data_IF_961566301507
#
_entry.id   IF_961566301507
#
_cell.length_a   1.000
_cell.length_b   1.000
_cell.length_c   1.000
_cell.angle_alpha   90.00
_cell.angle_beta   90.00
_cell.angle_gamma   90.00
#
_symmetry.space_group_name_H-M   'P 1'
#
loop_
_entity.id
_entity.type
_entity.pdbx_description
1 polymer ?
#
# COMPACT_ATOMS: atom_id res chain seq x y z
N UNK A 1 -26.38 34.31 29.60
CA UNK A 1 -26.30 34.30 28.34
C UNK A 1 -25.51 32.74 28.33
N UNK A 2 -26.75 31.70 27.48
CA UNK A 2 -26.20 30.61 27.37
C UNK A 2 -25.31 31.09 26.45
N UNK A 3 -24.21 30.33 25.67
CA UNK A 3 -23.08 30.77 24.23
C UNK A 3 -24.23 29.37 23.64
N UNK A 4 -24.92 29.58 22.55
CA UNK A 4 -25.09 28.41 21.81
C UNK A 4 -23.93 27.88 21.06
N UNK A 5 -23.68 27.06 21.23
CA UNK A 5 -22.75 25.73 20.37
C UNK A 5 -22.94 25.92 18.95
N UNK A 6 -22.39 26.39 18.06
CA UNK A 6 -22.68 25.86 16.73
C UNK A 6 -22.80 24.51 16.56
N UNK A 7 -23.46 23.74 15.63
CA UNK A 7 -24.24 22.63 14.95
C UNK A 7 -22.98 21.70 15.02
N UNK A 8 -21.94 22.60 14.12
CA UNK A 8 -20.62 22.03 13.82
C UNK A 8 -20.03 21.30 14.32
N UNK A 9 -19.85 22.45 15.31
CA UNK A 9 -19.07 22.18 16.12
C UNK A 9 -19.67 20.84 16.97
N UNK A 10 -20.90 20.98 17.40
CA UNK A 10 -21.41 19.82 17.95
C UNK A 10 -20.87 18.10 17.10
N UNK A 11 -21.27 18.41 15.83
CA UNK A 11 -20.87 17.19 15.30
C UNK A 11 -19.62 16.99 14.91
N UNK A 12 -18.53 17.59 15.01
CA UNK A 12 -17.32 17.54 14.98
C UNK A 12 -16.26 16.98 16.70
N UNK A 13 -17.57 17.34 17.49
CA UNK A 13 -17.27 16.77 19.12
C UNK A 13 -17.65 15.34 18.90
N UNK A 14 -18.62 15.22 18.11
CA UNK A 14 -19.09 13.66 18.57
C UNK A 14 -18.33 12.29 17.54
N UNK A 15 -17.67 13.57 16.53
CA UNK A 15 -17.05 12.36 15.38
C UNK A 15 -15.39 11.96 16.26
N UNK A 16 -14.99 13.45 16.95
CA UNK A 16 -13.64 13.27 17.49
C UNK A 16 -13.82 12.28 18.70
N UNK A 17 -14.66 12.30 19.61
CA UNK A 17 -15.39 11.34 20.39
C UNK A 17 -15.10 10.10 19.98
N UNK A 18 -16.25 9.61 19.42
CA UNK A 18 -16.27 8.28 18.95
C UNK A 18 -14.98 7.87 18.60
N UNK A 19 -13.77 8.64 17.64
CA UNK A 19 -12.38 8.53 17.44
C UNK A 19 -11.57 8.15 18.89
N UNK A 20 -11.78 8.71 19.28
CA UNK A 20 -11.07 8.63 20.69
C UNK A 20 -11.65 7.52 21.72
N UNK A 21 -12.88 7.32 21.74
CA UNK A 21 -13.31 6.01 21.98
C UNK A 21 -12.46 4.47 21.53
N UNK A 22 -12.69 5.19 20.19
CA UNK A 22 -12.02 3.79 19.22
C UNK A 22 -10.30 3.20 19.42
N UNK A 23 -9.68 4.48 19.90
CA UNK A 23 -8.44 4.41 20.45
C UNK A 23 -8.30 3.96 21.64
N UNK A 24 -8.93 4.36 22.52
CA UNK A 24 -8.78 4.10 23.98
C UNK A 24 -9.23 2.70 24.11
N UNK A 25 -10.13 2.07 23.50
CA UNK A 25 -10.82 0.79 23.53
C UNK A 25 -9.78 -0.56 23.17
N UNK A 26 -8.91 0.37 22.70
CA UNK A 26 -7.66 -1.38 22.14
C UNK A 26 -6.34 -0.93 23.42
N UNK A 27 -6.45 0.82 23.77
CA UNK A 27 -4.85 0.33 24.75
C UNK A 27 -5.51 -0.75 26.09
N UNK A 28 -6.46 -0.94 26.22
CA UNK A 28 -7.06 -1.85 27.69
C UNK A 28 -7.43 -2.76 27.58
N UNK A 29 -6.92 -3.63 26.49
CA UNK A 29 -7.15 -5.31 26.74
C UNK A 29 -5.58 -5.65 27.71
N UNK A 30 -6.35 -6.52 28.33
CA UNK A 30 -5.05 -7.73 28.93
C UNK A 30 -5.51 -9.38 28.34
N UNK A 31 -4.41 -9.55 28.54
CA UNK A 31 -4.57 -11.49 28.09
C UNK A 31 -5.08 -11.71 29.51
N UNK A 32 -5.11 -13.10 29.87
CA UNK A 32 -6.01 -14.64 30.62
C UNK A 32 -4.98 -14.13 32.02
N UNK A 33 -3.62 -13.86 31.63
CA UNK A 33 -2.97 -13.59 32.86
C UNK A 33 -2.92 -11.82 33.03
N UNK A 34 -3.84 -11.04 33.17
CA UNK A 34 -3.04 -9.26 33.50
C UNK A 34 -2.58 -8.80 32.48
N UNK A 35 -1.44 -9.53 31.75
CA UNK A 35 -0.61 -8.71 31.12
C UNK A 35 -1.08 -7.85 29.96
N UNK A 36 -1.06 -6.26 29.73
CA UNK A 36 -1.51 -5.51 28.68
C UNK A 36 -1.02 -5.88 26.99
N UNK A 37 -2.25 -6.03 26.78
CA UNK A 37 -1.66 -6.58 25.20
C UNK A 37 -1.95 -5.72 24.15
N UNK A 38 -0.50 -5.57 24.02
CA UNK A 38 0.26 -4.68 23.34
C UNK A 38 -0.08 -4.84 21.85
N UNK A 39 -1.24 -4.20 21.57
CA UNK A 39 -1.54 -3.96 20.43
C UNK A 39 -0.92 -3.20 19.38
N UNK A 40 -1.33 -2.84 18.09
CA UNK A 40 -0.66 -1.55 17.32
C UNK A 40 -0.86 -0.50 17.41
N UNK A 41 -0.47 0.75 18.14
CA UNK A 41 -0.99 2.03 18.30
C UNK A 41 -1.40 2.23 17.01
N UNK A 42 -2.95 2.79 16.97
CA UNK A 42 -3.74 3.52 15.73
C UNK A 42 -4.26 2.32 15.21
N UNK A 43 -4.47 1.39 15.63
CA UNK A 43 -5.06 0.22 15.13
C UNK A 43 -6.26 0.46 14.82
N UNK A 44 -6.98 0.66 13.14
CA UNK A 44 -8.18 1.31 12.80
C UNK A 44 -9.33 0.09 12.28
N UNK A 45 -10.69 0.40 12.99
CA UNK A 45 -11.74 -0.03 12.53
C UNK A 45 -12.21 0.00 11.13
N UNK A 46 -11.38 0.32 10.51
CA UNK A 46 -11.62 0.76 8.81
C UNK A 46 -11.92 -0.42 8.39
N UNK A 47 -13.30 -0.53 7.77
CA UNK A 47 -13.87 -1.61 7.61
C UNK A 47 -14.02 -1.52 5.19
N UNK A 48 -13.35 -0.70 5.14
CA UNK A 48 -13.28 -0.40 3.52
C UNK A 48 -12.95 0.87 3.06
N UNK A 49 -12.48 1.12 2.29
CA UNK A 49 -11.61 2.38 1.15
C UNK A 49 -12.11 3.45 1.59
N UNK A 50 -13.09 3.83 2.15
CA UNK A 50 -13.65 5.01 2.36
C UNK A 50 -13.30 5.18 3.49
N UNK A 51 -13.60 4.72 4.76
CA UNK A 51 -13.32 4.29 5.87
C UNK A 51 -12.46 5.15 6.51
N UNK A 52 -11.16 4.39 5.77
CA UNK A 52 -9.52 4.58 5.59
C UNK A 52 -9.39 5.99 4.67
N UNK A 53 -10.22 6.23 3.84
CA UNK A 53 -9.75 7.80 3.16
C UNK A 53 -10.27 8.80 4.04
N UNK A 54 -11.54 8.78 4.66
CA UNK A 54 -12.00 9.73 5.82
C UNK A 54 -10.85 10.03 6.99
N UNK A 55 -10.86 8.84 7.52
CA UNK A 55 -9.21 8.92 8.62
C UNK A 55 -8.26 9.41 8.02
N UNK A 56 -7.71 9.54 6.75
CA UNK A 56 -6.26 9.86 6.27
C UNK A 56 -6.58 11.27 5.55
N UNK A 57 -7.91 11.55 5.22
CA UNK A 57 -8.36 13.16 5.42
C UNK A 57 -7.80 14.01 6.42
N UNK A 58 -8.25 13.70 7.75
CA UNK A 58 -7.94 13.80 9.12
C UNK A 58 -6.55 14.13 9.92
N UNK A 59 -6.13 12.54 9.78
CA UNK A 59 -4.94 12.80 10.22
C UNK A 59 -3.66 12.51 9.59
N UNK A 60 -3.33 12.37 8.13
CA UNK A 60 -2.24 12.19 7.43
C UNK A 60 -1.05 12.74 8.03
N UNK A 61 -1.49 14.21 8.11
CA UNK A 61 -0.20 15.32 8.47
C UNK A 61 -0.16 15.35 10.26
N UNK A 62 -0.54 14.42 10.85
CA UNK A 62 -0.33 14.44 12.25
C UNK A 62 0.12 13.11 12.64
N UNK A 63 -0.58 12.10 12.26
CA UNK A 63 -0.19 10.47 12.29
C UNK A 63 1.29 10.06 11.92
N UNK A 64 1.97 9.30 12.89
CA UNK A 64 3.62 9.15 12.30
C UNK A 64 2.93 7.02 11.31
N UNK A 65 1.62 6.81 11.66
CA UNK A 65 1.29 5.36 11.41
C UNK A 65 -0.32 5.11 11.36
N UNK A 66 -0.80 3.93 10.84
CA UNK A 66 -2.12 3.21 11.29
C UNK A 66 -1.80 2.21 10.94
N UNK A 67 -2.88 1.59 11.46
CA UNK A 67 -2.70 -0.21 11.00
C UNK A 67 -3.87 -0.33 10.91
N UNK A 68 -4.26 -1.61 9.63
CA UNK A 68 -5.37 -1.44 9.59
C UNK A 68 -5.26 -3.35 9.08
N UNK A 69 -6.81 -4.26 9.04
CA UNK A 69 -6.98 -5.15 8.61
C UNK A 69 -7.51 -5.54 7.78
N UNK A 70 -7.17 -6.04 6.42
CA UNK A 70 -7.53 -6.11 5.20
C UNK A 70 -7.13 -7.51 4.69
N UNK A 71 -7.91 -7.81 3.57
CA UNK A 71 -7.74 -8.99 3.01
C UNK A 71 -6.48 -9.25 1.48
N UNK A 72 -6.27 -10.17 1.90
CA UNK A 72 -4.85 -10.28 0.88
C UNK A 72 -5.77 -11.48 -0.07
N UNK A 73 -4.69 -10.92 -1.44
CA UNK A 73 -5.29 -11.83 -2.66
C UNK A 73 -5.72 -10.60 -3.98
N UNK A 74 -6.39 -11.51 -4.51
CA UNK A 74 -7.17 -10.59 -5.99
C UNK A 74 -8.80 -10.22 -5.29
N UNK A 75 -8.91 -9.02 -5.85
CA UNK A 75 -10.33 -8.86 -5.36
C UNK A 75 -11.58 -9.50 -6.07
N UNK A 76 -12.63 -10.11 -5.00
CA UNK A 76 -13.70 -10.84 -6.10
C UNK A 76 -15.18 -10.17 -5.81
N UNK A 77 -15.17 -9.23 -4.21
CA UNK A 77 -16.08 -9.07 -3.50
C UNK A 77 -16.09 -7.29 -3.24
N UNK A 78 -17.15 -6.86 -3.29
CA UNK A 78 -17.14 -5.14 -3.45
C UNK A 78 -17.41 -5.01 -1.93
N UNK A 79 -17.76 -5.49 -0.92
CA UNK A 79 -18.10 -5.39 0.14
C UNK A 79 -16.88 -5.95 1.10
N UNK A 80 -15.95 -6.22 0.89
CA UNK A 80 -14.51 -6.11 1.33
C UNK A 80 -13.52 -5.97 1.17
N UNK A 81 -13.11 -5.38 2.47
CA UNK A 81 -11.76 -3.95 2.34
C UNK A 81 -10.26 -4.72 2.22
N UNK A 82 -9.67 -4.07 1.10
CA UNK A 82 -8.80 -5.28 0.33
C UNK A 82 -7.35 -4.53 0.39
N UNK A 83 -6.14 -5.28 0.69
CA UNK A 83 -4.96 -5.12 0.73
C UNK A 83 -4.77 -3.69 -0.25
N UNK A 84 -5.02 -3.81 -1.37
CA UNK A 84 -4.81 -3.19 -2.58
C UNK A 84 -5.80 -1.60 -2.30
N UNK A 85 -6.92 -1.91 -2.03
CA UNK A 85 -7.61 -0.73 -1.36
C UNK A 85 -7.13 0.43 -0.68
N UNK A 86 -6.49 -0.11 0.81
CA UNK A 86 -5.38 0.44 1.66
C UNK A 86 -4.54 1.06 1.03
N UNK A 87 -3.69 0.89 0.47
CA UNK A 87 -2.72 1.11 -0.39
C UNK A 87 -2.71 2.26 -1.23
N UNK A 88 -3.81 1.53 -2.00
CA UNK A 88 -3.61 3.17 -3.05
C UNK A 88 -4.83 4.37 -2.34
N UNK A 89 -5.32 3.91 -1.00
CA UNK A 89 -5.57 5.31 -0.17
C UNK A 89 -4.57 6.00 0.11
N UNK A 90 -3.86 5.00 0.54
CA UNK A 90 -2.70 5.71 1.71
C UNK A 90 -1.71 6.35 0.39
N UNK A 91 -1.59 5.70 -1.12
CA UNK A 91 -0.69 6.39 -1.33
C UNK A 91 -1.54 7.97 -2.21
N UNK A 92 -2.56 8.38 -2.30
CA UNK A 92 -3.44 9.70 -2.21
C UNK A 92 -2.54 10.50 -1.25
N UNK A 93 -2.54 10.03 -0.40
CA UNK A 93 -2.20 10.93 0.82
C UNK A 93 -0.85 11.15 1.04
N UNK A 94 0.41 10.27 0.07
CA UNK A 94 1.76 10.17 0.44
C UNK A 94 2.21 9.33 1.34
N UNK A 95 1.33 8.41 1.55
CA UNK A 95 1.25 7.45 2.65
C UNK A 95 2.13 6.15 1.64
N UNK A 96 2.29 4.96 3.00
CA UNK A 96 2.60 3.38 1.58
C UNK A 96 2.22 2.57 2.99
N UNK A 97 2.25 1.20 2.29
CA UNK A 97 2.63 -0.16 3.25
C UNK A 97 3.34 -0.44 4.03
N UNK A 98 3.89 -0.69 4.65
CA UNK A 98 5.16 -1.17 5.47
C UNK A 98 5.34 -2.67 5.77
N UNK A 99 5.26 -3.15 7.29
CA UNK A 99 5.57 -4.12 8.09
C UNK A 99 3.84 -4.66 8.37
N UNK A 100 4.02 -6.20 8.49
CA UNK A 100 2.82 -6.59 8.78
C UNK A 100 2.98 -7.07 10.49
N UNK A 101 1.91 -7.16 10.98
CA UNK A 101 1.78 -7.67 12.89
C UNK A 101 0.55 -8.81 12.64
N UNK A 102 1.13 -10.03 13.27
CA UNK A 102 -0.09 -10.79 13.67
C UNK A 102 -0.72 -10.31 15.37
N UNK A 103 -2.20 -10.06 15.10
CA UNK A 103 -2.81 -10.00 16.12
C UNK A 103 -3.16 -11.27 16.95
N UNK A 104 -3.55 -10.71 18.26
CA UNK A 104 -3.77 -12.05 19.42
C UNK A 104 -4.42 -13.30 19.20
N UNK A 105 -5.46 -12.56 18.25
CA UNK A 105 -6.64 -13.12 17.78
C UNK A 105 -6.82 -14.24 16.64
N UNK A 106 -5.44 -13.93 15.98
CA UNK A 106 -4.47 -14.87 14.50
C UNK A 106 -5.04 -13.90 13.24
N UNK A 107 -5.46 -12.31 13.53
CA UNK A 107 -5.61 -11.64 11.88
C UNK A 107 -4.19 -10.81 11.81
N UNK A 108 -4.07 -10.75 10.31
CA UNK A 108 -2.93 -9.93 10.31
C UNK A 108 -3.24 -8.40 10.24
N UNK A 109 -2.79 -7.57 10.63
CA UNK A 109 -3.44 -6.25 10.67
C UNK A 109 -1.56 -5.49 9.57
N UNK A 110 -2.11 -4.72 8.36
CA UNK A 110 -1.09 -4.31 8.24
C UNK A 110 -0.52 -2.91 8.25
N UNK A 111 0.53 -2.50 8.46
CA UNK A 111 0.76 -0.45 8.71
C UNK A 111 0.81 0.14 7.37
N UNK A 112 0.58 1.19 7.81
CA UNK A 112 0.10 2.11 6.88
C UNK A 112 1.65 3.53 7.20
N UNK A 113 2.04 4.17 6.64
CA UNK A 113 2.87 5.31 7.26
C UNK A 113 3.42 6.32 6.12
N UNK A 114 3.55 7.78 6.71
CA UNK A 114 4.13 8.37 5.52
C UNK A 114 5.28 7.97 5.11
N UNK A 115 5.35 8.13 3.72
CA UNK A 115 6.25 7.64 2.93
C UNK A 115 8.01 8.02 2.96
N UNK A 116 8.78 8.01 3.08
CA UNK A 116 10.09 8.35 3.29
C UNK A 116 10.66 9.17 1.83
N UNK A 117 10.84 10.44 2.14
CA UNK A 117 12.05 10.78 0.85
C UNK A 117 13.05 10.07 0.74
N UNK A 118 13.13 9.56 -0.95
CA UNK A 118 14.16 9.23 -1.54
C UNK A 118 14.03 8.15 -1.66
N UNK A 119 12.91 7.09 -0.80
CA UNK A 119 12.54 5.88 -0.74
C UNK A 119 12.15 5.44 -2.19
N UNK A 120 12.72 4.02 -2.51
CA UNK A 120 12.78 3.41 -4.45
C UNK A 120 10.98 3.24 -4.42
N UNK A 121 10.80 3.82 -5.21
CA UNK A 121 9.33 3.55 -6.03
C UNK A 121 9.37 2.49 -7.23
N UNK A 122 8.53 1.29 -6.55
CA UNK A 122 8.51 0.07 -8.01
C UNK A 122 7.47 0.59 -8.82
N UNK A 123 7.19 0.47 -10.43
CA UNK A 123 6.51 0.72 -11.56
C UNK A 123 5.43 0.24 -11.11
N UNK A 124 4.93 -1.10 -10.32
CA UNK A 124 3.90 -0.71 -10.08
C UNK A 124 2.72 0.13 -8.95
N UNK A 125 3.67 1.11 -8.50
CA UNK A 125 3.25 1.61 -7.04
C UNK A 125 3.32 3.16 -8.11
N UNK A 126 3.95 3.08 -8.88
CA UNK A 126 3.63 4.40 -10.05
C UNK A 126 2.29 4.09 -11.01
N UNK A 127 2.08 2.86 -11.24
CA UNK A 127 0.82 2.88 -12.25
C UNK A 127 -0.59 3.13 -10.98
N UNK A 128 -0.07 2.66 -9.68
CA UNK A 128 -1.51 2.59 -9.18
C UNK A 128 -1.67 4.27 -8.52
N UNK A 129 -0.84 5.10 -8.62
CA UNK A 129 -0.83 6.73 -8.62
C UNK A 129 -1.55 7.07 -9.77
N UNK A 130 -0.58 6.83 -10.81
CA UNK A 130 -1.80 7.39 -12.12
C UNK A 130 -2.89 6.82 -12.60
N UNK A 131 -3.18 5.55 -11.97
CA UNK A 131 -4.53 5.39 -11.96
C UNK A 131 -5.85 5.96 -10.87
N UNK A 132 -5.02 6.48 -9.53
CA UNK A 132 -5.22 7.46 -8.70
C UNK A 132 -5.94 8.72 -9.33
N UNK A 133 -4.84 9.36 -9.53
CA UNK A 133 -5.04 10.60 -10.81
C UNK A 133 -6.18 10.37 -11.80
N UNK A 134 -5.86 9.38 -12.32
CA UNK A 134 -7.07 9.17 -13.31
C UNK A 134 -8.14 9.20 -12.93
N UNK A 135 -8.75 9.14 -11.87
CA UNK A 135 -9.71 8.71 -10.89
C UNK A 135 -9.83 9.80 -9.67
N UNK A 136 -8.99 10.99 -9.87
CA UNK A 136 -9.44 11.98 -9.44
C UNK A 136 -9.54 12.24 -8.15
N UNK A 137 -9.03 10.72 -7.34
CA UNK A 137 -8.74 10.36 -6.07
C UNK A 137 -7.23 10.72 -5.13
N UNK A 138 -6.32 11.38 -5.95
CA UNK A 138 -5.27 11.88 -5.77
C UNK A 138 -5.16 13.34 -4.88
N UNK A 139 -4.50 13.78 -3.77
CA UNK A 139 -4.59 14.69 -3.14
C UNK A 139 -3.33 15.68 -2.99
N UNK A 140 -3.13 16.69 -2.79
CA UNK A 140 -2.22 17.56 -3.09
C UNK A 140 -0.79 16.61 -2.44
N UNK A 141 -1.39 16.06 -1.10
CA UNK A 141 0.21 15.30 -0.32
C UNK A 141 0.47 14.41 -1.08
N UNK A 142 -0.60 13.74 -1.58
CA UNK A 142 -0.47 12.40 -2.52
C UNK A 142 0.80 12.78 -3.48
N UNK A 143 0.70 13.87 -4.25
CA UNK A 143 1.47 14.48 -5.99
C UNK A 143 2.86 14.79 -5.20
N UNK A 144 2.85 15.64 -3.90
CA UNK A 144 4.05 15.97 -3.43
C UNK A 144 4.89 14.93 -3.31
N UNK A 145 4.38 14.16 -3.10
CA UNK A 145 5.59 12.42 -2.14
C UNK A 145 5.82 11.78 -3.64
N UNK A 146 5.30 12.07 -4.76
CA UNK A 146 5.62 11.17 -6.41
C UNK A 146 7.12 11.46 -6.77
N UNK A 147 7.56 10.62 -6.93
CA UNK A 147 8.53 10.46 -7.85
C UNK A 147 8.60 11.28 -9.58
N UNK A 148 9.81 11.10 -10.21
CA UNK A 148 9.68 11.39 -11.89
C UNK A 148 8.71 10.15 -12.19
N UNK A 149 7.49 10.54 -12.58
CA UNK A 149 6.20 10.02 -13.22
C UNK A 149 7.02 9.12 -14.64
N UNK A 150 7.81 9.91 -15.10
CA UNK A 150 8.24 9.26 -16.93
C UNK A 150 8.53 7.69 -16.70
N UNK A 151 7.81 7.29 -17.73
CA UNK A 151 8.34 6.07 -18.09
C UNK A 151 9.64 5.57 -19.24
N UNK A 152 9.74 7.20 -19.69
CA UNK A 152 10.72 6.85 -20.72
C UNK A 152 12.16 6.63 -19.93
N UNK A 153 12.37 6.85 -18.43
CA UNK A 153 13.54 6.29 -17.35
C UNK A 153 13.84 4.89 -17.60
N UNK A 154 12.79 4.29 -17.69
CA UNK A 154 12.58 2.71 -17.34
C UNK A 154 13.73 1.99 -18.23
N UNK A 155 14.75 1.24 -17.60
CA UNK A 155 16.19 0.35 -18.21
C UNK A 155 16.43 -0.75 -17.79
N UNK A 156 15.65 -1.49 -18.54
CA UNK A 156 16.39 -2.95 -18.21
C UNK A 156 17.18 -2.90 -17.57
N UNK A 157 17.85 -3.81 -16.56
CA UNK A 157 18.72 -4.60 -15.99
C UNK A 157 19.59 -5.53 -17.28
N UNK A 158 20.75 -5.05 -17.53
CA UNK A 158 21.63 -5.75 -18.49
C UNK A 158 21.36 -7.42 -18.48
N UNK A 159 21.70 -7.99 -17.08
CA UNK A 159 21.53 -8.98 -16.93
C UNK A 159 20.25 -9.65 -17.46
N UNK A 160 19.27 -8.99 -16.87
CA UNK A 160 17.72 -9.69 -17.17
C UNK A 160 17.68 -9.56 -18.81
N UNK A 161 18.49 -8.76 -19.29
CA UNK A 161 17.44 -8.17 -20.92
C UNK A 161 18.26 -9.31 -21.48
N UNK A 162 19.95 -9.72 -20.98
CA UNK A 162 20.77 -10.63 -21.59
C UNK A 162 19.93 -11.85 -21.60
N UNK A 163 19.35 -12.48 -20.86
CA UNK A 163 18.88 -14.04 -20.06
C UNK A 163 17.82 -13.86 -20.94
N UNK A 164 16.83 -12.66 -21.33
CA UNK A 164 15.41 -12.81 -22.06
C UNK A 164 16.24 -13.04 -23.52
N UNK A 165 16.89 -12.28 -23.67
CA UNK A 165 17.13 -12.79 -25.27
C UNK A 165 18.48 -14.12 -25.67
N UNK A 166 18.41 -14.80 -24.56
CA UNK A 166 19.31 -15.92 -24.77
C UNK A 166 18.40 -16.89 -25.64
N UNK A 167 17.39 -17.02 -25.16
CA UNK A 167 16.47 -17.77 -26.22
C UNK A 167 15.09 -17.28 -26.31
N UNK A 168 15.34 -17.48 -28.54
CA UNK A 168 14.65 -16.54 -28.94
C UNK A 168 13.23 -16.52 -28.89
N UNK A 169 12.67 -17.66 -28.60
CA UNK A 169 11.26 -18.08 -28.14
C UNK A 169 10.64 -17.19 -26.90
N UNK A 170 11.51 -17.33 -26.02
CA UNK A 170 11.17 -16.26 -24.68
C UNK A 170 11.37 -14.77 -25.54
N UNK A 171 12.65 -14.41 -26.16
CA UNK A 171 12.10 -13.08 -25.62
C UNK A 171 11.30 -12.55 -27.21
N UNK A 172 10.92 -13.54 -28.06
CA UNK A 172 9.64 -12.98 -28.86
C UNK A 172 8.66 -13.10 -27.60
N UNK A 173 8.40 -13.92 -27.37
CA UNK A 173 6.82 -14.31 -26.27
C UNK A 173 7.01 -12.93 -25.20
N UNK A 174 7.78 -12.62 -24.71
CA UNK A 174 8.68 -11.51 -24.22
C UNK A 174 7.92 -10.29 -24.77
N UNK A 175 8.30 -9.86 -25.86
CA UNK A 175 7.76 -8.86 -26.58
C UNK A 175 6.43 -8.75 -27.03
N UNK A 176 5.27 -9.92 -27.17
CA UNK A 176 3.94 -9.85 -27.16
C UNK A 176 3.50 -9.41 -26.18
N UNK A 177 4.05 -9.27 -24.46
CA UNK A 177 3.73 -8.77 -23.26
C UNK A 177 2.90 -7.53 -23.31
N UNK A 178 1.95 -7.05 -23.05
CA UNK A 178 1.96 -5.28 -23.00
C UNK A 178 3.24 -4.79 -22.19
N UNK A 179 3.25 -3.43 -22.52
CA UNK A 179 4.24 -3.04 -22.45
C UNK A 179 4.45 -2.91 -20.83
N UNK A 180 3.57 -1.97 -20.03
CA UNK A 180 3.35 -1.87 -18.59
C UNK A 180 3.40 -3.11 -17.91
N UNK A 181 3.41 -4.31 -18.18
CA UNK A 181 3.69 -5.73 -17.69
C UNK A 181 4.54 -6.10 -17.79
N UNK A 182 5.66 -5.84 -18.87
CA UNK A 182 6.55 -5.74 -18.98
C UNK A 182 7.75 -5.55 -17.81
N UNK A 183 7.14 -3.96 -18.11
CA UNK A 183 8.52 -3.60 -17.02
C UNK A 183 7.48 -3.49 -15.76
N UNK A 184 6.56 -3.92 -15.11
CA UNK A 184 6.51 -4.24 -13.75
C UNK A 184 6.72 -5.41 -13.48
N UNK A 185 6.79 -6.34 -14.62
CA UNK A 185 7.70 -7.79 -14.12
C UNK A 185 9.18 -7.72 -14.24
N UNK A 186 9.69 -6.60 -14.77
CA UNK A 186 11.35 -6.47 -14.62
C UNK A 186 12.09 -6.04 -13.47
N UNK A 187 11.06 -4.81 -12.96
CA UNK A 187 11.20 -4.24 -11.97
C UNK A 187 10.74 -4.74 -10.57
N UNK A 188 9.85 -6.14 -10.85
CA UNK A 188 10.11 -6.69 -9.38
C UNK A 188 11.26 -8.06 -9.51
N UNK A 189 11.61 -7.95 -10.37
CA UNK A 189 13.01 -8.28 -10.40
C UNK A 189 14.28 -7.83 -9.87
N UNK A 190 14.50 -6.92 -10.47
CA UNK A 190 15.60 -6.07 -11.06
C UNK A 190 15.88 -4.86 -9.49
N UNK A 191 15.03 -4.50 -8.66
CA UNK A 191 14.88 -4.45 -7.32
C UNK A 191 15.16 -4.81 -6.45
N UNK A 192 15.39 -6.31 -6.36
CA UNK A 192 16.07 -7.62 -5.49
C UNK A 192 17.61 -8.20 -6.19
N UNK A 193 18.31 -7.02 -6.81
CA UNK A 193 19.86 -7.18 -7.54
C UNK A 193 20.59 -7.14 -6.16
N UNK A 194 20.23 -6.73 -4.99
CA UNK A 194 20.98 -6.62 -4.20
C UNK A 194 20.60 -7.95 -3.09
N UNK A 195 19.95 -8.64 -3.79
CA UNK A 195 19.34 -10.60 -2.58
C UNK A 195 19.99 -11.25 -4.09
N UNK A 196 20.65 -11.44 -4.31
CA UNK A 196 21.19 -12.12 -5.64
C UNK A 196 20.32 -13.80 -5.48
N UNK A 197 20.34 -14.42 -4.82
CA UNK A 197 19.08 -15.93 -4.92
C UNK A 197 17.95 -15.52 -4.99
N UNK A 198 17.47 -14.63 -4.64
CA UNK A 198 16.21 -14.07 -4.65
C UNK A 198 16.15 -13.54 -6.31
N UNK A 199 16.87 -13.06 -6.84
CA UNK A 199 16.99 -12.04 -7.88
C UNK A 199 16.80 -13.37 -9.14
N UNK A 200 17.87 -14.13 -8.85
CA UNK A 200 17.99 -15.36 -10.28
C UNK A 200 16.62 -16.29 -9.90
N UNK A 201 16.12 -16.37 -8.40
CA UNK A 201 14.69 -17.47 -8.73
C UNK A 201 14.02 -16.78 -9.42
N UNK A 202 13.62 -14.91 -9.24
CA UNK A 202 12.62 -14.65 -9.85
C UNK A 202 13.33 -14.30 -11.69
N UNK A 203 13.74 -14.59 -11.47
CA UNK A 203 14.66 -14.04 -13.28
C UNK A 203 14.67 -15.46 -13.91
N UNK A 204 14.37 -16.52 -13.41
CA UNK A 204 14.08 -18.13 -13.33
C UNK A 204 12.81 -17.78 -13.94
N UNK A 205 11.95 -17.76 -12.89
CA UNK A 205 10.51 -18.33 -13.29
C UNK A 205 10.05 -16.95 -13.93
N UNK A 206 10.40 -15.61 -14.49
CA UNK A 206 9.98 -15.14 -15.52
C UNK A 206 10.66 -15.68 -17.11
N UNK A 207 11.15 -16.72 -16.98
CA UNK A 207 11.93 -17.18 -18.24
C UNK A 207 11.26 -18.38 -18.54
N UNK A 208 11.14 -19.14 -17.49
CA UNK A 208 10.10 -20.29 -17.90
C UNK A 208 8.63 -20.06 -17.71
N UNK A 209 8.15 -19.03 -17.35
CA UNK A 209 6.45 -19.12 -17.78
C UNK A 209 6.21 -17.78 -19.13
N UNK A 210 7.68 -17.83 -19.41
CA UNK A 210 7.05 -16.71 -20.78
C UNK A 210 7.62 -17.85 -21.75
N UNK A 211 8.42 -18.36 -21.90
CA UNK A 211 8.47 -19.91 -22.55
C UNK A 211 7.61 -20.52 -22.87
N UNK A 212 6.37 -20.78 -22.10
CA UNK A 212 4.63 -21.24 -22.07
C UNK A 212 3.94 -20.39 -22.80
N UNK A 213 4.30 -19.48 -23.01
CA UNK A 213 3.28 -18.37 -23.59
C UNK A 213 2.66 -17.87 -22.40
#
# INVERSE_FOLDING_TARGET
>A
CLRVIPLXALLNFEVWYQQELQIQYFRNEVDNKGEMLMGPVNLLKAKNRDELRQWLEQNHKTEKECWVVVKRGKPKENNTFWYIDAVEEAMCFGWIDSTTKKLDNGITAQKLAPRRTGSLWSELNKERCRRMEKLGKMTEAGRSALPDMSSAGFIIDKEILKALQTDNEVWENFLKFPPLYQRVRIDTIQIKKKQPQLFQSRLQKLIKNTKKG
#
